data_IF_063145154205
#
_entry.id   IF_063145154205
#
_cell.length_a   1.000
_cell.length_b   1.000
_cell.length_c   1.000
_cell.angle_alpha   90.00
_cell.angle_beta   90.00
_cell.angle_gamma   90.00
#
_symmetry.space_group_name_H-M   'P 1'
#
loop_
_entity.id
_entity.type
_entity.pdbx_description
1 polymer ?
#
# COMPACT_ATOMS: atom_id res chain seq x y z
N UNK A 1 -41.78 4.48 21.88
CA UNK A 1 -41.41 4.27 20.75
C UNK A 1 -39.85 4.44 20.62
N UNK A 2 -38.88 3.67 20.30
CA UNK A 2 -37.41 3.52 20.14
C UNK A 2 -36.96 3.81 21.41
N UNK A 3 -35.81 2.91 22.07
CA UNK A 3 -35.05 1.35 22.05
C UNK A 3 -33.92 2.29 20.31
N UNK A 4 -32.62 2.00 21.04
CA UNK A 4 -31.57 1.51 20.14
C UNK A 4 -30.76 2.55 19.97
N UNK A 5 -29.71 3.26 21.03
CA UNK A 5 -28.36 3.78 21.15
C UNK A 5 -27.81 2.60 20.98
N UNK A 6 -27.00 2.52 19.29
CA UNK A 6 -26.07 1.70 18.78
C UNK A 6 -24.98 1.06 19.56
N UNK A 7 -25.00 0.02 20.01
CA UNK A 7 -23.70 -0.57 20.94
C UNK A 7 -22.27 0.05 20.16
N UNK A 8 -21.42 0.42 20.69
CA UNK A 8 -20.17 1.01 20.40
C UNK A 8 -19.49 -0.10 20.56
N UNK A 9 -18.94 -0.73 19.65
CA UNK A 9 -18.39 -1.86 18.95
C UNK A 9 -16.70 -2.01 19.88
N UNK A 10 -16.62 -2.63 20.72
CA UNK A 10 -15.43 -2.41 21.76
C UNK A 10 -14.39 -3.20 21.38
N UNK A 11 -14.20 -4.06 20.46
CA UNK A 11 -13.91 -5.44 19.70
C UNK A 11 -12.40 -4.97 19.54
N UNK A 12 -11.87 -3.26 19.89
CA UNK A 12 -10.57 -2.56 18.91
C UNK A 12 -9.47 -2.83 19.90
N UNK A 13 -9.37 -3.89 20.49
CA UNK A 13 -8.29 -4.09 21.36
C UNK A 13 -8.01 -5.86 21.92
N UNK A 14 -8.19 -6.45 20.68
CA UNK A 14 -7.72 -7.68 20.92
C UNK A 14 -6.54 -8.14 19.87
N UNK A 15 -5.32 -7.22 20.11
CA UNK A 15 -4.12 -7.41 19.52
C UNK A 15 -3.02 -8.23 20.53
N UNK A 16 -3.28 -9.80 20.71
CA UNK A 16 -2.53 -10.28 21.24
C UNK A 16 -1.16 -10.17 21.02
N UNK A 17 -0.04 -9.84 21.80
CA UNK A 17 1.29 -9.22 21.26
C UNK A 17 1.55 -10.35 20.79
N UNK A 18 1.80 -10.49 19.51
CA UNK A 18 2.61 -11.70 18.62
C UNK A 18 3.75 -11.20 18.11
N UNK A 19 5.22 -11.10 18.81
CA UNK A 19 6.39 -10.73 18.62
C UNK A 19 6.64 -11.03 16.85
N UNK A 20 6.16 -10.08 16.10
CA UNK A 20 6.26 -9.70 14.62
C UNK A 20 8.00 -9.30 14.61
N UNK A 21 8.89 -9.38 15.66
CA UNK A 21 9.66 -8.55 15.68
C UNK A 21 10.96 -9.82 14.84
N UNK A 22 10.99 -11.30 15.61
CA UNK A 22 11.44 -12.21 14.91
C UNK A 22 11.33 -12.75 13.65
N UNK A 23 10.06 -12.63 13.29
CA UNK A 23 9.67 -13.39 11.93
C UNK A 23 10.11 -12.31 10.50
N UNK A 24 10.27 -11.15 11.04
CA UNK A 24 10.80 -10.41 9.39
C UNK A 24 12.25 -10.68 9.48
N UNK A 25 13.38 -10.76 9.94
CA UNK A 25 14.65 -11.45 10.02
C UNK A 25 14.54 -12.58 9.11
N UNK A 26 13.82 -13.64 9.68
CA UNK A 26 13.64 -14.96 9.10
C UNK A 26 13.60 -15.06 7.58
N UNK A 27 12.39 -14.10 7.16
CA UNK A 27 11.88 -14.07 5.52
C UNK A 27 12.56 -13.17 4.90
N UNK A 28 13.33 -12.49 5.33
CA UNK A 28 14.53 -11.74 4.47
C UNK A 28 15.61 -12.32 3.91
N UNK A 29 16.01 -13.34 4.13
CA UNK A 29 17.00 -14.44 3.75
C UNK A 29 16.88 -15.27 3.43
N UNK A 30 14.93 -15.55 2.75
CA UNK A 30 14.74 -16.83 1.64
C UNK A 30 14.56 -16.43 0.09
N UNK A 31 14.63 -15.11 0.05
CA UNK A 31 14.04 -14.74 -1.42
C UNK A 31 15.34 -14.36 -2.25
N UNK A 32 16.58 -14.62 -2.20
CA UNK A 32 17.56 -14.51 -3.31
C UNK A 32 17.69 -16.06 -3.99
N UNK A 33 16.10 -16.00 -4.97
CA UNK A 33 16.47 -16.96 -5.50
C UNK A 33 16.41 -16.46 -7.10
N UNK A 34 17.58 -16.00 -7.75
CA UNK A 34 17.79 -15.85 -8.93
C UNK A 34 17.11 -16.54 -9.80
N UNK A 35 15.80 -16.27 -10.76
CA UNK A 35 15.64 -16.57 -11.72
C UNK A 35 15.89 -16.86 -12.95
N UNK A 36 16.24 -18.55 -12.41
CA UNK A 36 17.48 -18.79 -13.84
C UNK A 36 17.15 -20.42 -14.45
N UNK A 37 16.39 -20.17 -15.18
CA UNK A 37 16.43 -21.88 -15.60
C UNK A 37 15.77 -22.98 -15.09
N UNK A 38 14.56 -23.49 -14.95
CA UNK A 38 13.68 -24.49 -15.43
C UNK A 38 13.58 -24.72 -16.91
N UNK A 39 13.93 -25.38 -17.57
CA UNK A 39 13.75 -26.07 -18.72
C UNK A 39 12.49 -28.06 -18.34
N UNK A 40 11.77 -27.74 -18.81
CA UNK A 40 10.62 -28.89 -19.02
C UNK A 40 9.67 -29.09 -19.83
N UNK A 41 9.80 -29.93 -20.84
CA UNK A 41 8.90 -29.99 -21.83
C UNK A 41 8.05 -31.05 -21.53
N UNK A 42 6.94 -30.39 -22.50
CA UNK A 42 6.11 -31.45 -22.88
C UNK A 42 4.22 -31.26 -22.19
N UNK A 43 3.05 -30.66 -23.30
CA UNK A 43 2.53 -31.19 -23.85
C UNK A 43 1.03 -31.33 -22.92
N UNK A 44 0.09 -30.56 -23.43
CA UNK A 44 -1.38 -30.69 -23.87
C UNK A 44 -2.31 -30.36 -22.99
N UNK A 45 -3.22 -29.55 -22.92
CA UNK A 45 -4.74 -29.42 -22.77
C UNK A 45 -5.48 -28.80 -21.53
N UNK A 46 -6.21 -27.73 -21.63
CA UNK A 46 -7.13 -27.32 -20.84
C UNK A 46 -6.52 -25.55 -19.79
N UNK A 47 -6.84 -24.92 -20.57
CA UNK A 47 -6.91 -23.17 -20.03
C UNK A 47 -7.87 -23.56 -19.04
N UNK A 48 -7.17 -23.91 -17.96
CA UNK A 48 -7.95 -24.30 -16.74
C UNK A 48 -6.92 -22.75 -16.03
N UNK A 49 -8.34 -21.80 -16.24
CA UNK A 49 -7.90 -20.84 -15.92
C UNK A 49 -7.85 -21.01 -14.09
N UNK A 50 -6.39 -21.29 -13.08
CA UNK A 50 -6.72 -21.44 -11.99
C UNK A 50 -6.60 -20.13 -11.16
N UNK A 51 -7.57 -19.59 -11.17
CA UNK A 51 -8.35 -18.17 -10.55
C UNK A 51 -8.07 -18.69 -9.02
N UNK A 52 -8.19 -19.75 -8.12
CA UNK A 52 -8.01 -19.53 -6.53
C UNK A 52 -6.63 -18.99 -6.56
N UNK A 53 -5.24 -20.32 -6.95
CA UNK A 53 -4.47 -19.37 -7.15
C UNK A 53 -3.90 -18.43 -6.94
N UNK A 54 -4.45 -17.59 -8.14
CA UNK A 54 -3.93 -16.61 -8.41
C UNK A 54 -4.36 -15.38 -7.88
N UNK A 55 -5.92 -16.00 -7.25
CA UNK A 55 -6.98 -14.67 -6.60
C UNK A 55 -5.94 -14.96 -4.92
N UNK A 56 -5.70 -15.81 -4.54
CA UNK A 56 -4.53 -16.28 -3.02
C UNK A 56 -3.53 -15.25 -3.16
N UNK A 57 -3.13 -15.18 -4.07
CA UNK A 57 -1.55 -14.84 -4.31
C UNK A 57 -1.89 -13.53 -4.20
N UNK A 58 -2.78 -12.69 -5.00
CA UNK A 58 -3.65 -11.39 -4.66
C UNK A 58 -3.72 -10.50 -3.76
N UNK A 59 -4.02 -11.54 -2.63
CA UNK A 59 -4.85 -11.34 -1.41
C UNK A 59 -3.76 -10.94 -0.92
N UNK A 60 -2.71 -11.93 -0.45
CA UNK A 60 -1.32 -12.11 0.27
C UNK A 60 -1.04 -11.05 0.02
N UNK A 61 -0.74 -10.21 -1.31
CA UNK A 61 0.05 -9.31 -1.79
C UNK A 61 -0.71 -8.45 -0.96
N UNK A 62 -1.47 -7.74 -0.89
CA UNK A 62 -2.54 -6.77 -0.72
C UNK A 62 -2.62 -6.89 0.95
N UNK A 63 -2.55 -8.24 1.59
CA UNK A 63 -2.76 -8.13 2.83
C UNK A 63 -1.41 -7.45 3.23
N UNK A 64 0.15 -8.05 2.77
CA UNK A 64 1.19 -7.55 2.65
C UNK A 64 1.25 -5.83 2.83
N UNK A 65 1.22 -5.38 1.36
CA UNK A 65 1.14 -4.17 1.09
C UNK A 65 0.65 -2.97 2.37
N UNK A 66 -0.85 -3.57 2.46
CA UNK A 66 -1.48 -2.83 3.83
C UNK A 66 -0.69 -2.76 5.46
N UNK A 67 -0.42 -4.13 5.78
CA UNK A 67 0.94 -4.21 6.56
C UNK A 67 1.79 -2.88 6.39
N UNK A 68 2.36 -3.29 5.50
CA UNK A 68 3.71 -2.02 5.60
C UNK A 68 3.62 -0.74 5.57
N UNK A 69 1.87 -0.03 4.86
CA UNK A 69 1.97 1.25 4.58
C UNK A 69 1.42 1.35 6.94
N UNK A 70 0.23 1.05 7.22
CA UNK A 70 -0.38 0.50 8.52
C UNK A 70 1.00 0.86 9.30
N UNK A 71 2.34 0.29 9.13
CA UNK A 71 3.45 0.06 9.89
C UNK A 71 4.18 1.79 9.95
N UNK A 72 4.14 1.81 8.43
CA UNK A 72 4.66 3.15 8.35
C UNK A 72 3.97 4.15 9.14
N UNK A 73 2.90 4.30 8.82
CA UNK A 73 1.55 5.37 9.66
C UNK A 73 1.87 4.87 11.06
N UNK A 74 1.93 4.27 11.61
CA UNK A 74 2.08 4.07 13.06
C UNK A 74 3.39 4.79 13.65
N UNK A 75 4.46 4.57 12.87
CA UNK A 75 6.00 4.88 12.79
C UNK A 75 6.07 6.29 12.62
N UNK A 76 5.37 6.96 12.37
CA UNK A 76 5.77 8.50 11.49
C UNK A 76 4.37 9.14 12.36
N UNK A 77 3.54 8.67 12.89
CA UNK A 77 2.56 9.29 13.75
C UNK A 77 1.74 10.03 12.77
N UNK A 78 1.35 9.43 11.33
CA UNK A 78 0.26 10.11 10.79
C UNK A 78 -1.11 9.44 10.97
N UNK A 79 -2.05 9.90 10.67
CA UNK A 79 -3.19 9.83 11.26
C UNK A 79 -3.90 9.13 10.89
N UNK A 80 -4.69 7.74 11.33
CA UNK A 80 -5.55 6.89 10.26
C UNK A 80 -6.29 7.43 8.74
N UNK A 81 -6.81 8.75 9.76
CA UNK A 81 -7.39 9.52 8.39
C UNK A 81 -6.93 9.78 7.30
N UNK A 82 -5.83 9.88 7.29
CA UNK A 82 -4.78 10.21 6.15
C UNK A 82 -5.11 9.09 4.74
N UNK A 83 -5.65 8.28 5.24
CA UNK A 83 -6.02 6.94 4.02
C UNK A 83 -7.62 7.58 3.37
N UNK A 84 -8.14 8.84 3.86
CA UNK A 84 -9.52 9.58 3.52
C UNK A 84 -9.49 10.24 2.64
N UNK A 85 -8.27 11.10 2.15
CA UNK A 85 -7.76 11.94 1.25
C UNK A 85 -7.57 11.41 0.26
N UNK A 86 -8.22 12.08 -1.25
CA UNK A 86 -8.42 12.04 -2.48
C UNK A 86 -7.41 11.84 -2.63
N UNK A 87 -6.05 12.18 -2.23
CA UNK A 87 -4.51 12.01 -3.09
C UNK A 87 -3.92 11.28 -2.71
N UNK A 88 -4.74 9.86 -1.83
CA UNK A 88 -4.23 8.44 -1.10
C UNK A 88 -4.04 7.53 -2.22
N UNK A 89 -5.33 7.40 -2.98
CA UNK A 89 -5.43 6.57 -4.47
C UNK A 89 -4.64 6.75 -5.31
N UNK A 90 -4.43 7.69 -5.88
CA UNK A 90 -3.51 8.38 -7.11
C UNK A 90 -2.09 7.83 -6.79
N UNK A 91 -1.49 8.42 -5.12
CA UNK A 91 0.29 8.03 -4.67
C UNK A 91 -0.05 6.53 -5.04
N UNK A 92 -1.28 5.48 -4.51
CA UNK A 92 -0.75 4.19 -4.55
C UNK A 92 -0.94 3.74 -5.86
N UNK A 93 -1.50 4.49 -6.57
CA UNK A 93 -1.19 4.03 -8.54
C UNK A 93 -0.28 4.20 -8.74
N UNK A 94 0.41 5.30 -8.64
CA UNK A 94 1.50 5.76 -9.01
C UNK A 94 2.80 4.72 -8.73
N UNK A 95 2.69 4.33 -7.32
CA UNK A 95 3.63 3.46 -7.07
C UNK A 95 3.44 1.83 -7.90
N UNK A 96 1.88 1.84 -7.91
CA UNK A 96 2.13 0.26 -8.95
C UNK A 96 2.25 0.49 -9.96
N UNK A 97 2.14 1.48 -11.08
CA UNK A 97 2.82 1.93 -12.14
C UNK A 97 3.61 1.68 -12.76
N UNK A 98 4.85 2.08 -11.38
CA UNK A 98 6.21 2.24 -11.67
C UNK A 98 6.72 1.27 -11.22
N UNK A 99 6.04 0.15 -10.35
CA UNK A 99 6.14 -1.29 -9.79
C UNK A 99 7.22 -1.81 -8.82
N UNK A 100 8.29 -2.61 -9.37
CA UNK A 100 8.76 -3.49 -7.86
C UNK A 100 10.56 -2.62 -8.21
N UNK A 101 10.63 -2.25 -7.02
CA UNK A 101 12.33 -1.43 -7.16
C UNK A 101 12.16 0.07 -6.91
N UNK A 102 10.91 0.70 -6.38
CA UNK A 102 10.57 2.20 -6.59
C UNK A 102 11.42 2.37 -5.13
N UNK A 103 12.59 3.69 -5.46
CA UNK A 103 12.96 4.09 -4.06
C UNK A 103 12.17 5.51 -3.89
N UNK A 104 11.82 5.56 -2.85
CA UNK A 104 11.01 6.60 -1.68
C UNK A 104 11.92 7.72 -2.09
N UNK A 105 11.22 8.91 -2.52
CA UNK A 105 11.94 10.15 -2.43
C UNK A 105 12.52 10.89 -1.35
N UNK A 106 13.79 11.35 -1.61
CA UNK A 106 14.97 11.98 -0.69
C UNK A 106 13.92 12.95 0.18
N UNK A 107 14.42 13.17 1.11
CA UNK A 107 14.40 14.40 2.04
C UNK A 107 14.27 15.86 1.54
N UNK A 108 15.35 16.08 0.24
CA UNK A 108 15.78 17.07 -0.57
C UNK A 108 14.94 17.20 -1.66
N UNK A 109 14.27 15.97 -1.82
CA UNK A 109 13.25 16.46 -3.66
C UNK A 109 12.24 16.32 -2.84
N UNK A 110 11.48 16.32 -1.22
CA UNK A 110 10.24 16.35 -1.01
C UNK A 110 10.42 18.27 -1.08
N UNK A 111 11.48 18.36 0.12
CA UNK A 111 11.13 19.82 0.57
C UNK A 111 11.40 20.81 -0.89
N UNK A 112 12.18 20.60 -1.75
CA UNK A 112 12.66 21.54 -2.68
C UNK A 112 11.92 21.50 -3.57
N UNK A 113 12.17 20.01 -3.64
CA UNK A 113 11.30 19.85 -5.65
C UNK A 113 10.17 19.87 -5.71
N UNK A 114 9.14 18.55 -4.85
CA UNK A 114 7.75 18.23 -5.04
C UNK A 114 7.41 19.22 -4.18
N UNK A 115 6.93 19.93 -2.80
CA UNK A 115 6.71 20.85 -2.36
C UNK A 115 6.18 22.32 -3.20
N UNK A 116 7.20 22.62 -3.90
CA UNK A 116 7.28 23.54 -5.04
C UNK A 116 6.25 23.51 -5.90
N UNK A 117 6.70 22.76 -6.49
CA UNK A 117 5.81 22.19 -8.01
C UNK A 117 3.98 21.54 -7.28
N UNK A 118 3.78 21.25 -6.05
CA UNK A 118 2.41 21.41 -5.43
C UNK A 118 1.92 22.92 -5.32
N UNK A 119 2.80 23.63 -4.63
CA UNK A 119 2.31 25.18 -4.36
C UNK A 119 2.02 25.94 -6.35
N UNK A 120 3.02 25.54 -7.03
CA UNK A 120 2.57 26.14 -8.00
C UNK A 120 0.85 25.78 -9.00
N UNK A 121 1.01 24.60 -8.69
CA UNK A 121 -0.30 23.93 -9.05
C UNK A 121 -1.08 24.26 -8.67
N UNK A 122 -1.31 24.51 -7.04
CA UNK A 122 -2.65 25.30 -6.33
C UNK A 122 -2.45 26.50 -6.73
N UNK A 123 -1.57 27.33 -6.46
CA UNK A 123 -1.50 28.95 -7.19
C UNK A 123 -2.46 28.77 -8.74
N UNK A 124 -2.03 27.90 -9.48
CA UNK A 124 -2.75 28.37 -11.01
C UNK A 124 -3.98 27.73 -10.83
N UNK A 125 -4.24 26.48 -10.18
CA UNK A 125 -5.38 26.37 -9.87
C UNK A 125 -6.46 27.22 -9.33
N UNK A 126 -6.42 28.14 -8.43
CA UNK A 126 -6.98 29.21 -8.07
C UNK A 126 -6.81 30.69 -8.78
N UNK A 127 -5.77 30.69 -9.32
CA UNK A 127 -5.85 31.64 -10.49
C UNK A 127 -7.27 31.83 -11.62
N UNK A 128 -7.85 30.14 -11.88
CA UNK A 128 -8.87 30.03 -12.77
C UNK A 128 -10.00 30.71 -11.84
N UNK A 129 -10.36 30.76 -10.94
CA UNK A 129 -11.30 31.07 -10.23
C UNK A 129 -11.41 32.66 -9.70
N UNK A 130 -10.23 33.71 -9.88
CA UNK A 130 -10.31 34.65 -9.54
C UNK A 130 -10.39 36.07 -10.75
N UNK A 131 -11.79 35.26 -11.86
CA UNK A 131 -11.94 36.20 -12.84
C UNK A 131 -13.00 35.54 -13.01
N UNK A 132 -13.93 36.81 -11.88
CA UNK A 132 -15.03 37.59 -12.05
C UNK A 132 -15.53 38.48 -11.43
#
# INVERSE_FOLDING_TARGET
>A
MNMGSEDVNEDLFGLEDEDFGEEINSRMNVTNISSGDMVVQNQRSGKMNQTTINDAYKKEARERTYMFITRWMYETVILFNAVTYPSFQPMIEAIGQYGVGVKGPTLHEVRVTNLKKELALTKDLMKHHMVE
#
